data_IF_275016899311
#
_entry.id   IF_275016899311
#
_cell.length_a   1.000
_cell.length_b   1.000
_cell.length_c   1.000
_cell.angle_alpha   90.00
_cell.angle_beta   90.00
_cell.angle_gamma   90.00
#
_symmetry.space_group_name_H-M   'P 1'
#
loop_
_entity.id
_entity.type
_entity.pdbx_description
1 polymer ?
#
# COMPACT_ATOMS: atom_id res chain seq x y z
N UNK A 1 -22.79 7.27 -41.46
CA UNK A 1 -21.97 7.08 -40.13
C UNK A 1 -21.18 7.35 -39.76
N UNK A 2 -20.49 9.27 -40.16
CA UNK A 2 -19.40 9.78 -39.23
C UNK A 2 -19.93 10.41 -37.94
N UNK A 3 -21.81 10.61 -37.61
CA UNK A 3 -21.95 11.08 -36.22
C UNK A 3 -22.35 10.01 -35.56
N UNK A 4 -22.50 9.10 -35.63
CA UNK A 4 -22.42 7.97 -34.66
C UNK A 4 -21.06 7.66 -34.31
N UNK A 5 -19.74 7.79 -35.07
CA UNK A 5 -18.16 7.89 -34.92
C UNK A 5 -18.03 8.74 -34.00
N UNK A 6 -18.13 10.20 -34.10
CA UNK A 6 -17.92 11.50 -32.87
C UNK A 6 -18.74 11.11 -31.92
N UNK A 7 -19.50 10.46 -31.56
CA UNK A 7 -20.68 10.26 -30.34
C UNK A 7 -19.62 9.38 -29.70
N UNK A 8 -19.45 8.37 -30.03
CA UNK A 8 -18.90 6.52 -29.58
C UNK A 8 -17.46 7.56 -29.20
N UNK A 9 -16.71 8.01 -29.94
CA UNK A 9 -15.72 8.58 -29.17
C UNK A 9 -15.66 9.32 -27.91
N UNK A 10 -16.59 10.73 -28.10
CA UNK A 10 -16.68 11.10 -27.38
C UNK A 10 -17.43 11.03 -25.63
N UNK A 11 -18.19 9.43 -26.08
CA UNK A 11 -18.70 9.00 -24.59
C UNK A 11 -17.51 8.23 -24.06
N UNK A 12 -16.71 7.55 -24.89
CA UNK A 12 -15.16 7.26 -24.47
C UNK A 12 -14.43 8.00 -23.91
N UNK A 13 -14.54 9.26 -24.51
CA UNK A 13 -13.27 9.79 -23.89
C UNK A 13 -13.90 10.60 -21.95
N UNK A 14 -15.14 11.09 -22.32
CA UNK A 14 -15.47 10.85 -20.84
C UNK A 14 -15.75 10.15 -19.73
N UNK A 15 -15.95 8.92 -20.46
CA UNK A 15 -15.75 7.34 -18.99
C UNK A 15 -14.70 7.28 -19.15
N UNK A 16 -13.45 7.51 -19.97
CA UNK A 16 -11.95 7.47 -19.62
C UNK A 16 -11.71 9.08 -18.69
N UNK A 17 -11.75 10.11 -18.62
CA UNK A 17 -11.57 11.39 -18.06
C UNK A 17 -12.39 11.19 -16.45
N UNK A 18 -13.61 10.75 -16.37
CA UNK A 18 -14.01 10.61 -15.24
C UNK A 18 -13.59 9.61 -14.20
N UNK A 19 -12.79 8.18 -15.03
CA UNK A 19 -12.64 7.28 -14.07
C UNK A 19 -10.68 7.64 -14.12
N UNK A 20 -10.10 8.60 -14.42
CA UNK A 20 -9.10 9.65 -14.46
C UNK A 20 -9.09 10.16 -13.17
N UNK A 21 -10.07 11.19 -13.46
CA UNK A 21 -10.66 12.21 -12.19
C UNK A 21 -10.72 10.99 -10.97
N UNK A 22 -11.65 10.78 -10.66
CA UNK A 22 -11.65 9.42 -9.57
C UNK A 22 -10.54 8.66 -9.49
N UNK A 23 -9.45 8.57 -9.93
CA UNK A 23 -8.39 7.61 -9.81
C UNK A 23 -7.48 9.12 -8.90
N UNK A 24 -7.42 10.40 -9.24
CA UNK A 24 -6.80 11.30 -9.28
C UNK A 24 -7.16 11.66 -7.59
N UNK A 25 -8.57 12.12 -7.41
CA UNK A 25 -9.42 11.94 -6.00
C UNK A 25 -9.05 11.55 -5.44
N UNK A 26 -9.02 9.70 -4.89
CA UNK A 26 -8.36 8.80 -4.17
C UNK A 26 -7.35 8.98 -4.15
N UNK A 27 -6.43 9.10 -4.86
CA UNK A 27 -4.86 9.28 -4.81
C UNK A 27 -4.99 10.58 -3.60
N UNK A 28 -5.29 11.76 -4.05
CA UNK A 28 -5.64 13.15 -3.10
C UNK A 28 -5.95 12.66 -1.91
N UNK A 29 -7.26 11.29 -1.73
CA UNK A 29 -8.31 11.36 -0.22
C UNK A 29 -7.30 10.97 1.14
N UNK A 30 -7.81 12.00 1.81
CA UNK A 30 -7.17 11.50 3.65
C UNK A 30 -7.90 10.07 3.54
N UNK A 31 -6.97 9.83 4.99
CA UNK A 31 -6.97 8.30 5.10
C UNK A 31 -8.67 8.22 5.44
N UNK A 32 -9.42 8.86 6.23
CA UNK A 32 -10.71 8.67 6.65
C UNK A 32 -11.91 8.44 5.28
N UNK A 33 -11.66 9.19 4.10
CA UNK A 33 -12.15 9.17 2.79
C UNK A 33 -12.02 7.95 2.42
N UNK A 34 -10.90 7.06 2.43
CA UNK A 34 -10.64 6.31 1.55
C UNK A 34 -10.67 4.96 2.31
N UNK A 35 -10.54 4.95 3.93
CA UNK A 35 -11.27 3.57 4.84
C UNK A 35 -13.04 3.99 4.63
N UNK A 36 -13.45 5.08 4.68
CA UNK A 36 -14.64 5.21 4.50
C UNK A 36 -15.67 4.37 3.45
N UNK A 37 -14.84 4.80 2.44
CA UNK A 37 -15.19 4.23 0.72
C UNK A 37 -15.04 2.77 1.12
N UNK A 38 -13.59 2.09 1.52
CA UNK A 38 -13.33 0.75 1.32
C UNK A 38 -14.42 -0.20 2.62
N UNK A 39 -14.97 1.05 3.29
CA UNK A 39 -15.89 -0.18 4.65
C UNK A 39 -17.22 -0.28 3.60
N UNK A 40 -17.86 0.80 3.02
CA UNK A 40 -18.37 0.68 2.00
C UNK A 40 -18.76 -0.16 1.45
N UNK A 41 -17.29 -0.05 0.54
CA UNK A 41 -17.47 -1.11 -0.73
C UNK A 41 -17.45 -2.54 -0.13
N UNK A 42 -16.81 -2.95 0.81
CA UNK A 42 -16.69 -3.86 1.64
C UNK A 42 -17.83 -4.60 2.47
N UNK A 43 -19.21 -3.84 2.94
CA UNK A 43 -20.16 -3.67 3.28
C UNK A 43 -21.43 -4.41 2.82
N UNK A 44 -20.91 -3.71 1.25
CA UNK A 44 -22.22 -3.77 -0.16
C UNK A 44 -22.32 -5.60 -0.25
N UNK A 45 -23.87 -6.52 -0.17
CA UNK A 45 -23.93 -7.51 -0.11
C UNK A 45 -23.69 -7.88 -1.85
N UNK A 46 -23.01 -7.23 -2.75
CA UNK A 46 -23.14 -7.79 -3.99
C UNK A 46 -21.70 -7.70 -3.91
N UNK A 47 -20.67 -6.81 -3.24
CA UNK A 47 -19.12 -7.28 -3.21
C UNK A 47 -18.86 -8.13 -2.32
N UNK A 48 -20.00 -8.94 -1.47
CA UNK A 48 -19.61 -9.92 -0.89
C UNK A 48 -20.09 -11.31 -1.96
N UNK A 49 -21.13 -11.03 -2.49
CA UNK A 49 -21.65 -12.46 -3.43
C UNK A 49 -19.98 -12.19 -4.62
N UNK A 50 -19.70 -11.04 -4.67
CA UNK A 50 -18.69 -11.35 -6.21
C UNK A 50 -17.28 -11.85 -5.18
N UNK A 51 -17.15 -11.75 -4.20
CA UNK A 51 -15.72 -12.22 -3.69
C UNK A 51 -16.20 -13.86 -3.21
N UNK A 52 -17.59 -13.90 -3.04
CA UNK A 52 -17.93 -15.49 -2.35
C UNK A 52 -19.17 -15.43 -3.29
N UNK A 53 -19.32 -16.06 -4.71
CA UNK A 53 -20.80 -16.44 -5.05
C UNK A 53 -20.83 -18.36 -4.60
N UNK A 54 -22.18 -17.55 -4.40
CA UNK A 54 -23.40 -18.81 -3.68
C UNK A 54 -23.31 -20.07 -4.96
N UNK A 55 -23.29 -21.06 -4.40
CA UNK A 55 -23.30 -22.49 -5.12
C UNK A 55 -21.77 -23.13 -5.45
N UNK A 56 -20.88 -22.63 -5.25
CA UNK A 56 -19.78 -23.02 -5.39
C UNK A 56 -19.27 -22.29 -6.74
N UNK A 57 -19.80 -21.32 -7.44
CA UNK A 57 -19.29 -20.17 -8.71
C UNK A 57 -17.71 -19.92 -8.53
N UNK A 58 -17.20 -19.73 -9.14
CA UNK A 58 -15.52 -19.10 -9.42
C UNK A 58 -15.87 -17.53 -8.86
N UNK A 59 -14.77 -17.08 -7.70
CA UNK A 59 -15.44 -15.34 -7.20
C UNK A 59 -15.01 -14.31 -8.56
N UNK A 60 -15.81 -13.66 -8.97
CA UNK A 60 -14.99 -12.40 -9.86
C UNK A 60 -14.77 -11.27 -9.26
N UNK A 61 -13.89 -11.54 -7.86
CA UNK A 61 -13.32 -10.04 -7.37
C UNK A 61 -12.47 -11.32 -5.85
N UNK A 62 -11.32 -10.77 -6.38
CA UNK A 62 -10.54 -11.63 -5.74
C UNK A 62 -9.45 -10.42 -4.91
N UNK A 63 -8.71 -10.74 -4.03
CA UNK A 63 -7.79 -10.16 -3.15
C UNK A 63 -6.29 -9.94 -3.71
N UNK A 64 -5.62 -9.17 -3.87
CA UNK A 64 -4.05 -9.58 -4.32
C UNK A 64 -2.99 -8.82 -3.51
N UNK A 65 -2.37 -9.06 -2.65
CA UNK A 65 -1.26 -9.25 -1.74
C UNK A 65 -0.01 -8.81 -2.89
N UNK A 66 0.58 -7.43 -2.94
CA UNK A 66 1.63 -7.57 -3.80
C UNK A 66 3.22 -8.31 -2.76
N UNK A 67 3.47 -8.81 -3.27
CA UNK A 67 4.85 -9.68 -2.64
C UNK A 67 5.26 -8.61 -2.03
N UNK A 68 6.08 -8.90 -0.61
CA UNK A 68 6.87 -8.20 -0.15
C UNK A 68 6.56 -6.67 1.03
N UNK A 69 4.83 -6.55 1.00
CA UNK A 69 4.18 -5.83 1.82
C UNK A 69 4.23 -6.70 3.34
N UNK A 70 4.95 -5.86 4.19
CA UNK A 70 4.53 -5.92 5.58
C UNK A 70 4.03 -5.31 5.96
N UNK A 71 3.05 -6.03 7.38
CA UNK A 71 1.96 -4.98 8.45
C UNK A 71 3.15 -4.98 9.22
N UNK A 72 2.25 -3.78 10.19
CA UNK A 72 3.30 -3.47 11.33
C UNK A 72 2.29 -4.07 12.81
N UNK A 73 2.28 -5.61 12.50
CA UNK A 73 0.92 -5.68 13.46
C UNK A 73 1.25 -5.07 15.00
N UNK A 74 3.03 -4.82 15.61
CA UNK A 74 2.83 -4.77 16.41
C UNK A 74 3.00 -2.95 16.93
N UNK A 75 2.94 -2.15 15.88
CA UNK A 75 3.31 -1.02 15.85
C UNK A 75 1.81 -0.41 14.90
N UNK A 76 1.10 -0.80 14.27
CA UNK A 76 0.01 -0.71 13.86
C UNK A 76 -1.33 -0.40 14.81
N UNK A 77 -1.54 -1.05 15.71
CA UNK A 77 -2.06 -1.92 16.96
C UNK A 77 -2.06 -1.10 18.32
N UNK A 78 -0.68 -0.14 18.14
CA UNK A 78 -0.47 0.43 19.49
C UNK A 78 -2.05 0.73 20.36
N UNK A 79 -2.35 0.35 21.90
CA UNK A 79 -3.33 0.67 22.07
C UNK A 79 -3.88 2.01 22.48
N UNK A 80 -2.88 3.08 22.11
CA UNK A 80 -3.71 4.67 22.10
C UNK A 80 -4.69 4.55 20.53
N UNK A 81 -4.56 3.84 19.70
CA UNK A 81 -5.24 3.76 18.20
C UNK A 81 -6.28 3.19 17.73
N UNK A 82 -7.13 2.44 18.82
CA UNK A 82 -8.22 1.84 19.35
C UNK A 82 -9.16 2.63 19.90
N UNK A 83 -10.42 2.94 19.21
CA UNK A 83 -11.39 3.12 19.58
C UNK A 83 -12.26 2.03 20.91
N UNK A 84 -12.09 2.31 21.90
CA UNK A 84 -12.61 1.84 23.13
C UNK A 84 -14.16 1.72 23.01
N UNK A 85 -14.33 0.08 22.84
CA UNK A 85 -15.37 -0.54 24.23
C UNK A 85 -15.26 -1.93 24.03
N UNK A 86 -14.24 -2.00 25.18
CA UNK A 86 -13.88 -3.67 26.03
C UNK A 86 -13.15 -3.95 25.12
N UNK A 87 -11.76 -4.26 26.24
CA UNK A 87 -10.56 -4.79 26.10
C UNK A 87 -10.31 -5.58 24.96
N UNK A 88 -9.51 -5.61 24.67
CA UNK A 88 -9.47 -6.48 23.31
C UNK A 88 -7.92 -6.74 22.76
N UNK A 89 -6.92 -6.76 24.11
CA UNK A 89 -5.73 -6.80 23.36
C UNK A 89 -5.93 -8.05 22.61
N UNK A 90 -4.40 -7.92 21.72
CA UNK A 90 -3.82 -8.93 20.85
C UNK A 90 -3.92 -10.33 21.47
N UNK A 91 -3.43 -10.31 22.82
CA UNK A 91 -3.62 -11.45 24.00
C UNK A 91 -4.70 -12.07 24.02
N UNK A 92 -5.85 -10.99 24.30
CA UNK A 92 -7.17 -11.67 24.72
C UNK A 92 -7.91 -12.16 23.26
N UNK A 93 -7.24 -11.80 22.07
CA UNK A 93 -7.70 -12.74 21.26
C UNK A 93 -7.44 -14.10 20.80
N UNK A 94 -5.95 -14.32 21.09
CA UNK A 94 -5.28 -15.54 21.19
C UNK A 94 -6.05 -16.96 22.56
N UNK A 95 -6.43 -16.39 23.93
CA UNK A 95 -6.87 -16.62 24.82
C UNK A 95 -7.69 -17.94 24.39
N UNK A 96 -7.38 -19.40 24.65
CA UNK A 96 -8.15 -20.46 24.11
C UNK A 96 -7.93 -20.58 23.08
N UNK A 97 -6.89 -20.32 21.94
CA UNK A 97 -6.43 -20.49 20.62
C UNK A 97 -4.86 -21.34 20.64
N UNK A 98 -4.53 -22.14 22.12
CA UNK A 98 -3.00 -22.64 21.82
C UNK A 98 -2.78 -23.41 20.76
N UNK A 99 -3.94 -24.65 20.77
CA UNK A 99 -3.70 -25.46 19.65
C UNK A 99 -3.75 -24.51 18.30
N UNK A 100 -4.40 -23.67 17.60
CA UNK A 100 -4.11 -23.27 16.52
C UNK A 100 -2.86 -22.01 16.47
N UNK A 101 -2.38 -22.20 17.86
CA UNK A 101 -0.96 -20.88 17.15
C UNK A 101 0.21 -22.11 17.58
N UNK A 102 0.47 -23.16 18.25
CA UNK A 102 0.73 -25.14 17.85
C UNK A 102 1.41 -25.14 16.53
N UNK A 103 -0.09 -25.16 15.60
CA UNK A 103 -0.02 -25.17 14.36
C UNK A 103 0.82 -24.19 13.24
N UNK A 104 0.35 -23.15 13.54
CA UNK A 104 0.86 -22.08 12.50
C UNK A 104 2.32 -22.06 13.31
N UNK A 105 2.69 -22.35 14.49
CA UNK A 105 4.36 -22.77 15.04
C UNK A 105 5.18 -23.63 13.82
N UNK A 106 4.57 -24.48 13.83
CA UNK A 106 4.36 -25.73 13.17
C UNK A 106 4.78 -25.83 11.68
N UNK A 107 3.85 -24.68 10.74
CA UNK A 107 3.89 -24.23 9.98
C UNK A 107 5.31 -23.88 9.35
N UNK A 108 5.44 -22.79 10.13
CA UNK A 108 6.75 -21.90 10.17
C UNK A 108 6.15 -20.08 9.74
N UNK A 109 6.94 -19.66 9.42
CA UNK A 109 6.35 -17.85 8.76
C UNK A 109 6.52 -18.11 7.67
N UNK A 110 7.17 -18.92 6.32
CA UNK A 110 7.37 -18.55 5.82
C UNK A 110 6.05 -19.53 4.54
N UNK A 111 5.73 -20.61 4.98
CA UNK A 111 4.64 -21.10 4.63
C UNK A 111 3.65 -21.16 5.00
N UNK A 112 3.46 -20.43 6.52
CA UNK A 112 2.21 -19.21 6.81
C UNK A 112 1.71 -18.29 6.03
N UNK A 113 2.39 -17.25 5.86
CA UNK A 113 2.55 -16.35 4.88
C UNK A 113 2.19 -16.56 3.70
N UNK A 114 2.64 -17.57 2.81
CA UNK A 114 1.96 -17.90 1.33
C UNK A 114 1.16 -18.58 1.04
N UNK A 115 0.14 -19.35 2.45
CA UNK A 115 -0.66 -20.41 2.37
C UNK A 115 -2.02 -19.95 3.10
N UNK A 116 -2.07 -18.90 4.34
CA UNK A 116 -2.70 -18.69 5.00
C UNK A 116 -2.74 -16.57 4.94
N UNK A 117 -1.69 -16.09 4.72
CA UNK A 117 -2.03 -14.67 4.68
C UNK A 117 -2.03 -14.25 3.44
N UNK A 118 -1.75 -14.58 2.44
CA UNK A 118 -1.71 -14.66 1.48
C UNK A 118 -3.14 -15.22 -0.28
N UNK A 119 -3.91 -14.61 -0.66
CA UNK A 119 -4.84 -14.57 -1.42
C UNK A 119 -4.28 -15.66 -2.58
N UNK A 120 -2.95 -16.15 -2.87
CA UNK A 120 -2.40 -16.54 -3.93
C UNK A 120 -3.24 -17.79 -4.16
N UNK A 121 -3.92 -18.34 -5.54
CA UNK A 121 -4.10 -19.17 -5.94
C UNK A 121 -2.73 -20.40 -5.69
N UNK A 122 -3.12 -21.71 -4.97
CA UNK A 122 -1.96 -22.64 -4.76
C UNK A 122 -2.22 -23.11 -6.58
N UNK A 123 -0.67 -23.20 -6.67
CA UNK A 123 -0.15 -23.01 -8.44
C UNK A 123 -0.98 -24.69 -8.32
N UNK A 124 -1.69 -24.35 -9.10
CA UNK A 124 -1.95 -25.80 -9.94
C UNK A 124 -0.83 -26.82 -10.17
N UNK A 125 -0.35 -27.90 -9.92
CA UNK A 125 1.05 -28.59 -9.77
C UNK A 125 1.21 -28.63 -11.48
N UNK A 126 2.33 -28.42 -11.93
CA UNK A 126 2.75 -28.45 -13.13
C UNK A 126 2.76 -29.84 -13.33
N UNK A 127 1.92 -31.25 -14.00
CA UNK A 127 1.48 -32.38 -14.46
C UNK A 127 3.10 -31.97 -15.86
N UNK A 128 4.13 -32.73 -15.16
CA UNK A 128 5.20 -33.46 -16.44
C UNK A 128 4.29 -34.53 -16.91
N UNK A 129 4.35 -35.10 -18.05
CA UNK A 129 3.96 -35.99 -18.49
C UNK A 129 2.08 -35.93 -18.75
N UNK A 130 1.84 -35.96 -19.65
CA UNK A 130 0.50 -36.33 -19.98
C UNK A 130 0.32 -37.91 -20.11
N UNK A 131 -1.00 -38.31 -19.36
CA UNK A 131 -2.05 -39.47 -19.70
C UNK A 131 -3.24 -38.59 -19.42
N UNK A 132 -4.12 -38.29 -20.33
CA UNK A 132 -5.79 -38.45 -19.78
C UNK A 132 -5.67 -39.87 -19.15
N UNK A 133 -6.06 -39.70 -17.95
CA UNK A 133 -7.35 -40.81 -17.45
C UNK A 133 -8.08 -39.76 -16.03
N UNK A 134 -9.71 -39.48 -16.21
CA UNK A 134 -10.28 -38.89 -15.30
C UNK A 134 -10.65 -39.05 -14.27
N UNK A 135 -9.23 -38.67 -13.27
CA UNK A 135 -9.18 -38.43 -11.73
C UNK A 135 -9.37 -37.51 -11.37
N UNK A 136 -10.28 -37.14 -10.44
CA UNK A 136 -11.00 -36.06 -9.90
C UNK A 136 -9.20 -35.40 -9.41
N UNK A 137 -9.46 -34.19 -10.21
CA UNK A 137 -8.31 -33.16 -9.48
C UNK A 137 -8.53 -32.93 -7.96
N UNK A 138 -7.36 -33.22 -7.02
CA UNK A 138 -7.80 -33.23 -5.53
C UNK A 138 -7.59 -31.58 -5.19
N UNK A 139 -8.22 -31.49 -4.14
CA UNK A 139 -8.83 -30.07 -3.95
C UNK A 139 -7.36 -29.30 -3.81
N UNK A 140 -7.40 -28.11 -4.38
CA UNK A 140 -6.15 -27.43 -4.02
C UNK A 140 -5.92 -26.62 -2.68
N UNK A 141 -6.74 -27.28 -1.69
CA UNK A 141 -6.48 -27.55 -0.26
C UNK A 141 -6.13 -28.29 0.26
N UNK A 142 -5.95 -29.24 -0.30
CA UNK A 142 -5.06 -30.82 -0.19
C UNK A 142 -3.59 -30.70 -0.26
N UNK A 143 -3.57 -29.91 -1.83
CA UNK A 143 -2.06 -29.72 -1.69
C UNK A 143 -1.63 -28.37 -0.97
N UNK A 144 -1.83 -27.36 -0.57
CA UNK A 144 -1.37 -26.55 0.62
C UNK A 144 -1.61 -27.08 2.07
N UNK A 145 -2.57 -28.03 2.31
CA UNK A 145 -1.92 -29.02 3.54
C UNK A 145 -0.64 -29.94 3.65
N UNK A 146 -0.68 -30.90 2.59
CA UNK A 146 0.12 -31.34 2.30
C UNK A 146 1.41 -30.74 2.19
N UNK A 147 2.12 -29.46 1.65
CA UNK A 147 2.45 -28.77 1.84
C UNK A 147 3.14 -27.92 3.14
N UNK A 148 1.84 -27.85 3.72
CA UNK A 148 2.61 -27.26 4.79
C UNK A 148 2.69 -28.09 6.11
N UNK A 149 2.81 -29.55 5.81
CA UNK A 149 2.61 -30.74 6.38
C UNK A 149 1.38 -30.93 7.61
N UNK A 150 0.47 -30.42 7.29
CA UNK A 150 -1.32 -30.86 7.95
C UNK A 150 -2.36 -31.00 7.14
N UNK A 151 -2.63 -32.40 8.53
CA UNK A 151 -4.14 -32.55 7.87
C UNK A 151 -4.81 -31.89 7.43
N UNK A 152 -5.95 -32.18 6.44
CA UNK A 152 -6.38 -31.07 5.84
C UNK A 152 -7.59 -30.56 6.72
N UNK A 153 -8.08 -30.94 8.04
CA UNK A 153 -9.02 -30.96 9.10
C UNK A 153 -7.73 -29.72 9.86
N UNK A 154 -6.27 -29.68 10.08
CA UNK A 154 -5.76 -28.88 10.92
C UNK A 154 -5.94 -27.71 10.14
N UNK A 155 -5.41 -28.20 8.88
CA UNK A 155 -5.14 -26.84 7.72
C UNK A 155 -6.62 -25.82 7.45
N UNK A 156 -7.46 -26.62 7.97
CA UNK A 156 -9.05 -26.19 7.81
C UNK A 156 -9.48 -24.60 9.05
N UNK A 157 -8.78 -25.56 10.39
CA UNK A 157 -8.95 -25.18 11.32
C UNK A 157 -8.15 -23.95 11.42
N UNK A 158 -6.28 -23.77 10.76
CA UNK A 158 -5.58 -22.36 10.66
C UNK A 158 -6.42 -21.90 9.68
N UNK A 159 -7.05 -21.78 8.66
CA UNK A 159 -7.37 -21.13 8.04
C UNK A 159 -8.72 -20.64 8.85
N UNK A 160 -9.60 -20.95 9.34
CA UNK A 160 -10.71 -20.50 9.40
C UNK A 160 -10.46 -19.40 10.85
N UNK A 161 -9.31 -20.12 11.74
CA UNK A 161 -8.80 -19.03 12.64
C UNK A 161 -8.15 -17.76 12.48
N UNK A 162 -7.32 -17.99 11.03
CA UNK A 162 -6.58 -16.82 10.34
C UNK A 162 -7.75 -15.85 9.78
N UNK A 163 -8.69 -16.37 9.26
CA UNK A 163 -9.72 -16.02 8.55
C UNK A 163 -10.72 -15.03 9.65
N UNK A 164 -10.82 -15.90 10.92
CA UNK A 164 -11.86 -15.41 12.07
C UNK A 164 -10.72 -13.57 12.74
N UNK A 165 -9.20 -14.25 12.93
CA UNK A 165 -7.98 -13.70 13.30
C UNK A 165 -8.31 -11.94 12.78
N UNK A 166 -8.09 -12.38 11.11
CA UNK A 166 -8.48 -11.44 9.98
C UNK A 166 -9.32 -10.37 10.28
N UNK A 167 -10.58 -10.70 10.29
CA UNK A 167 -11.75 -10.33 10.14
C UNK A 167 -12.26 -9.49 11.72
N UNK A 168 -11.45 -10.23 12.93
CA UNK A 168 -11.70 -9.24 13.65
C UNK A 168 -10.72 -8.13 14.18
N UNK A 169 -9.45 -8.19 12.79
CA UNK A 169 -8.70 -7.06 13.12
C UNK A 169 -8.85 -6.03 11.93
N UNK A 170 -9.82 -6.38 11.14
CA UNK A 170 -10.73 -5.60 10.22
C UNK A 170 -11.73 -4.73 10.31
N UNK A 171 -12.53 -5.07 11.76
CA UNK A 171 -13.57 -4.48 12.55
C UNK A 171 -13.08 -3.63 13.59
N UNK A 172 -11.64 -3.89 13.84
CA UNK A 172 -11.31 -3.09 14.68
C UNK A 172 -11.19 -0.79 14.28
N UNK A 173 -12.14 -0.03 15.08
CA UNK A 173 -12.54 0.98 14.67
C UNK A 173 -10.98 1.94 15.33
N UNK A 174 -10.28 2.08 14.49
CA UNK A 174 -8.94 3.20 14.39
C UNK A 174 -9.46 4.64 14.98
N UNK A 175 -9.10 5.25 16.19
CA UNK A 175 -9.18 6.70 16.49
C UNK A 175 -9.17 7.51 15.89
N UNK A 176 -10.19 8.01 15.44
CA UNK A 176 -9.24 9.38 14.62
C UNK A 176 -8.48 10.23 14.99
N UNK A 177 -7.49 10.39 14.73
CA UNK A 177 -6.17 11.11 14.86
C UNK A 177 -6.01 12.72 14.43
N UNK A 178 -6.81 13.73 15.10
CA UNK A 178 -6.79 14.71 14.62
C UNK A 178 -5.23 14.96 14.34
N UNK A 179 -4.39 14.43 13.40
CA UNK A 179 -2.92 15.22 13.02
C UNK A 179 -2.54 15.82 11.54
N UNK A 180 -2.08 16.84 11.22
CA UNK A 180 -2.41 17.30 9.93
C UNK A 180 -1.71 16.11 8.83
N UNK A 181 -1.06 14.73 9.23
CA UNK A 181 -0.41 14.08 8.85
C UNK A 181 -1.00 12.80 9.34
N UNK A 182 -1.43 11.78 8.26
CA UNK A 182 -1.51 10.40 8.06
C UNK A 182 -0.30 9.53 7.72
N UNK A 183 0.60 8.38 9.08
CA UNK A 183 1.39 7.66 9.07
C UNK A 183 0.93 6.73 8.20
N UNK A 184 1.55 6.11 7.02
CA UNK A 184 1.22 5.32 6.48
C UNK A 184 2.00 3.99 6.03
N UNK A 185 3.04 3.89 7.12
CA UNK A 185 3.97 2.86 7.15
C UNK A 185 5.06 3.31 8.40
N UNK A 186 6.00 2.33 9.05
CA UNK A 186 6.91 2.42 9.75
C UNK A 186 8.17 2.18 8.49
N UNK A 187 9.35 3.09 8.73
CA UNK A 187 10.78 2.34 8.58
C UNK A 187 11.39 1.35 10.03
N UNK A 188 11.90 0.12 9.62
CA UNK A 188 12.70 -0.48 9.87
C UNK A 188 13.90 -0.96 9.36
N UNK A 189 15.39 -1.18 9.80
CA UNK A 189 16.63 -1.40 9.46
C UNK A 189 16.72 -2.87 9.05
N UNK A 190 16.77 -3.27 7.68
CA UNK A 190 16.74 -4.57 6.96
C UNK A 190 17.81 -5.06 6.73
N UNK A 191 18.23 -6.48 6.21
CA UNK A 191 19.50 -6.84 6.11
C UNK A 191 19.96 -6.18 4.72
N UNK A 192 18.91 -5.49 3.85
CA UNK A 192 19.29 -5.28 2.60
C UNK A 192 18.90 -3.93 2.38
N UNK A 193 18.89 -3.25 3.85
CA UNK A 193 18.14 -1.84 3.77
C UNK A 193 16.84 -1.17 4.51
N UNK A 194 16.09 -0.06 4.32
CA UNK A 194 15.14 0.05 4.88
C UNK A 194 14.02 -1.03 4.62
N UNK A 195 13.51 -1.58 5.84
CA UNK A 195 12.39 -2.54 5.57
C UNK A 195 11.06 -1.71 5.58
N UNK A 196 10.05 -1.63 4.75
CA UNK A 196 8.31 -0.63 4.86
C UNK A 196 7.46 -1.82 5.55
N UNK A 197 6.88 -1.35 6.70
CA UNK A 197 5.83 -2.27 7.04
C UNK A 197 4.25 -1.14 7.20
N UNK A 198 3.23 -1.89 6.24
CA UNK A 198 2.31 -0.69 6.70
C UNK A 198 1.80 -0.77 7.72
N UNK A 199 1.29 0.75 7.86
CA UNK A 199 0.36 1.13 9.80
C UNK A 199 -0.84 0.43 9.85
N UNK A 200 -1.58 0.34 8.21
CA UNK A 200 -3.52 0.12 8.16
C UNK A 200 -2.93 -1.04 7.35
N UNK A 201 -4.26 -2.01 7.86
CA UNK A 201 -4.29 -3.54 7.82
C UNK A 201 -4.72 -3.63 6.35
N UNK A 202 -5.36 -2.45 6.07
CA UNK A 202 -5.78 -2.29 4.63
C UNK A 202 -5.23 -1.60 3.65
N UNK A 203 -3.95 -1.26 4.14
CA UNK A 203 -3.11 -1.26 2.65
C UNK A 203 -2.40 -2.94 2.90
N UNK A 204 -2.13 -3.31 3.54
CA UNK A 204 -1.29 -4.68 3.92
C UNK A 204 -2.49 -5.68 3.03
N UNK A 205 -3.56 -5.73 3.11
CA UNK A 205 -4.73 -6.64 2.44
C UNK A 205 -4.59 -6.53 0.69
N UNK A 206 -4.17 -5.70 0.09
CA UNK A 206 -3.49 -5.38 -1.08
C UNK A 206 -4.91 -5.20 -1.86
N UNK A 207 -4.48 -5.10 -3.06
CA UNK A 207 -5.71 -4.70 -3.89
C UNK A 207 -6.68 -5.45 -4.43
N UNK A 208 -7.77 -5.35 -5.16
CA UNK A 208 -8.69 -5.64 -5.64
C UNK A 208 -8.53 -5.67 -7.22
N UNK A 209 -8.60 -7.15 -7.32
CA UNK A 209 -8.13 -8.18 -8.56
C UNK A 209 -9.92 -8.31 -9.06
N UNK A 210 -10.42 -8.25 -10.22
CA UNK A 210 -11.86 -8.31 -10.98
C UNK A 210 -11.13 -9.58 -12.00
N UNK A 211 -11.88 -10.56 -12.29
CA UNK A 211 -11.52 -11.15 -12.80
C UNK A 211 -13.45 -10.93 -14.06
N UNK A 212 -13.26 -10.78 -15.24
CA UNK A 212 -14.03 -10.30 -16.03
C UNK A 212 -14.66 -11.47 -16.62
N UNK A 213 -14.14 -12.75 -16.60
CA UNK A 213 -14.78 -13.91 -17.29
C UNK A 213 -15.69 -14.57 -16.09
N UNK A 214 -14.81 -14.57 -14.69
CA UNK A 214 -16.19 -14.84 -13.33
C UNK A 214 -16.98 -13.90 -13.69
N UNK A 215 -16.92 -12.62 -13.45
CA UNK A 215 -17.87 -11.60 -13.16
C UNK A 215 -19.16 -11.98 -14.80
N UNK A 216 -18.88 -12.26 -15.61
CA UNK A 216 -19.71 -12.39 -16.88
C UNK A 216 -20.46 -13.87 -16.68
N UNK A 217 -19.75 -14.87 -16.26
CA UNK A 217 -20.61 -16.26 -15.76
C UNK A 217 -21.91 -16.02 -14.73
N UNK A 218 -21.08 -15.25 -13.70
CA UNK A 218 -21.86 -14.79 -12.44
C UNK A 218 -23.60 -13.87 -13.37
N UNK A 219 -23.18 -13.36 -14.29
CA UNK A 219 -23.86 -12.67 -14.82
C UNK A 219 -25.27 -13.11 -15.78
N UNK A 220 -24.60 -14.29 -15.97
CA UNK A 220 -25.08 -15.34 -17.00
C UNK A 220 -25.72 -16.26 -16.27
N UNK A 221 -25.83 -16.88 -14.87
CA UNK A 221 -26.20 -17.70 -14.00
C UNK A 221 -27.48 -17.49 -13.56
N UNK A 222 -27.61 -15.93 -13.77
CA UNK A 222 -28.93 -15.92 -12.48
C UNK A 222 -28.80 -15.42 -11.25
N UNK A 223 -27.62 -15.30 -10.38
CA UNK A 223 -27.40 -15.40 -9.04
C UNK A 223 -26.93 -14.03 -9.38
N UNK A 224 -27.01 -12.73 -10.17
CA UNK A 224 -27.04 -11.35 -9.90
C UNK A 224 -27.81 -11.05 -10.24
N UNK A 225 -29.04 -10.44 -9.74
CA UNK A 225 -30.43 -9.62 -10.07
C UNK A 225 -30.24 -8.56 -10.80
N UNK A 226 -31.06 -8.09 -11.57
CA UNK A 226 -31.29 -6.95 -12.65
C UNK A 226 -30.86 -5.70 -11.44
N UNK A 227 -31.12 -5.31 -10.29
CA UNK A 227 -30.80 -4.18 -9.60
C UNK A 227 -29.50 -4.18 -9.45
N UNK A 228 -28.77 -5.54 -8.63
CA UNK A 228 -27.40 -5.88 -8.47
C UNK A 228 -26.60 -5.33 -9.80
N UNK A 229 -27.11 -6.24 -11.49
CA UNK A 229 -26.38 -5.34 -12.03
C UNK A 229 -26.14 -4.25 -12.43
N UNK A 230 -27.37 -3.14 -12.07
CA UNK A 230 -27.21 -1.74 -11.99
C UNK A 230 -26.30 -1.45 -11.52
N UNK A 231 -25.96 -2.20 -9.79
CA UNK A 231 -25.17 -1.43 -9.09
C UNK A 231 -23.70 -2.12 -9.00
N UNK A 232 -23.45 -3.18 -10.34
CA UNK A 232 -22.16 -3.35 -10.52
C UNK A 232 -21.20 -2.42 -11.48
N UNK A 233 -21.37 -1.76 -12.31
CA UNK A 233 -20.90 -0.23 -12.66
C UNK A 233 -20.38 0.23 -11.45
N UNK A 234 -21.25 0.84 -10.49
CA UNK A 234 -20.49 1.91 -9.59
C UNK A 234 -19.74 1.34 -8.54
N UNK A 235 -20.13 -0.07 -8.31
CA UNK A 235 -18.96 -0.70 -7.37
C UNK A 235 -17.67 -0.98 -8.14
N UNK A 236 -17.61 -1.46 -9.40
CA UNK A 236 -16.46 -1.64 -9.98
C UNK A 236 -15.68 -0.70 -9.90
N UNK A 237 -16.41 0.61 -10.06
CA UNK A 237 -15.40 2.04 -10.38
C UNK A 237 -14.66 2.64 -8.91
N UNK A 238 -15.77 2.21 -7.91
CA UNK A 238 -15.12 2.58 -6.36
C UNK A 238 -13.81 1.62 -6.51
N UNK A 239 -13.97 0.10 -6.82
CA UNK A 239 -12.74 -0.42 -6.50
C UNK A 239 -11.31 -0.24 -7.34
N UNK A 240 -11.60 0.45 -8.38
CA UNK A 240 -10.55 1.11 -9.31
C UNK A 240 -9.94 2.33 -8.53
N UNK A 241 -11.22 3.25 -7.97
CA UNK A 241 -10.63 4.42 -7.15
C UNK A 241 -9.58 3.86 -6.45
N UNK A 242 -9.50 2.89 -5.10
CA UNK A 242 -9.51 2.28 -4.41
C UNK A 242 -8.32 1.79 -4.76
N UNK A 243 -8.34 0.99 -5.60
CA UNK A 243 -6.86 0.38 -6.17
C UNK A 243 -5.81 1.36 -6.64
N UNK A 244 -6.51 2.69 -7.14
CA UNK A 244 -5.86 3.36 -7.56
C UNK A 244 -4.16 4.01 -6.37
N UNK A 245 -5.10 4.15 -5.32
CA UNK A 245 -4.41 4.53 -4.12
C UNK A 245 -3.64 3.53 -3.52
N UNK A 246 -3.85 2.50 -3.23
CA UNK A 246 -3.01 1.23 -3.40
C UNK A 246 -2.28 1.21 -3.83
N UNK A 247 -2.08 1.05 -5.00
CA UNK A 247 -1.21 0.44 -5.88
C UNK A 247 -0.43 1.61 -5.89
N UNK A 248 -0.37 2.90 -6.11
CA UNK A 248 0.32 4.00 -6.19
C UNK A 248 0.89 3.89 -4.55
N UNK A 249 0.40 3.51 -3.68
CA UNK A 249 1.08 3.57 -2.59
C UNK A 249 2.03 2.38 -2.56
N UNK A 250 1.99 1.24 -2.87
CA UNK A 250 2.79 0.46 -3.01
C UNK A 250 3.58 0.20 -3.64
N UNK A 251 3.74 1.31 -4.46
CA UNK A 251 5.35 1.72 -6.14
C UNK A 251 5.98 2.48 -5.38
N UNK A 252 5.55 3.63 -4.87
CA UNK A 252 5.63 4.53 -4.28
C UNK A 252 6.84 4.76 -3.39
N UNK A 253 6.07 4.07 -2.07
CA UNK A 253 6.73 3.72 -0.98
C UNK A 253 8.30 3.29 -0.78
N UNK A 254 8.32 1.87 -1.34
CA UNK A 254 9.34 1.26 -1.60
C UNK A 254 10.29 1.80 -2.33
N UNK A 255 10.15 2.23 -3.45
CA UNK A 255 10.98 3.09 -4.38
C UNK A 255 11.60 4.75 -3.39
N UNK A 256 10.88 4.89 -2.72
CA UNK A 256 11.33 6.25 -2.20
C UNK A 256 12.03 6.08 -0.56
N UNK A 257 11.91 4.88 0.04
CA UNK A 257 12.35 3.97 0.84
C UNK A 257 13.76 3.70 0.70
N UNK A 258 14.20 3.10 -0.89
CA UNK A 258 15.25 2.68 -1.04
C UNK A 258 16.15 3.72 -1.63
N UNK A 259 15.61 5.31 -2.08
CA UNK A 259 16.62 6.40 -2.76
C UNK A 259 17.01 7.08 -1.71
N UNK A 260 15.95 6.95 -0.45
CA UNK A 260 16.64 7.50 0.94
C UNK A 260 17.28 6.99 2.19
N UNK A 261 17.24 5.61 1.60
CA UNK A 261 17.60 4.35 2.65
C UNK A 261 18.61 5.43 3.72
N UNK A 262 19.41 5.83 3.50
CA UNK A 262 20.41 6.77 4.59
C UNK A 262 20.31 7.79 5.14
N UNK A 263 19.18 8.45 4.76
CA UNK A 263 18.83 9.42 6.04
C UNK A 263 17.76 8.38 6.97
N UNK A 264 16.30 7.95 6.29
CA UNK A 264 15.73 6.80 6.68
C UNK A 264 16.41 6.06 7.78
N UNK A 265 17.47 6.01 7.98
CA UNK A 265 18.21 5.41 8.27
C UNK A 265 19.06 6.15 9.31
N UNK A 266 19.07 7.00 9.53
CA UNK A 266 19.78 7.81 10.52
C UNK A 266 21.79 8.00 9.86
N UNK A 267 21.84 7.82 9.06
CA UNK A 267 23.07 7.62 8.50
C UNK A 267 23.36 9.19 7.85
N UNK A 268 23.06 9.60 7.49
CA UNK A 268 23.44 11.01 7.10
C UNK A 268 21.97 12.04 7.39
N UNK A 269 21.94 13.39 7.86
CA UNK A 269 21.46 14.12 8.50
C UNK A 269 20.31 14.85 7.24
N UNK A 270 20.23 14.75 5.87
CA UNK A 270 19.49 15.32 5.64
C UNK A 270 19.10 14.31 4.05
N UNK A 271 17.50 14.34 3.40
CA UNK A 271 17.92 13.44 2.23
C UNK A 271 18.30 13.85 0.80
N UNK A 272 18.35 12.89 0.11
CA UNK A 272 19.49 12.87 -1.17
C UNK A 272 18.07 14.08 -1.83
N UNK A 273 18.81 14.64 -2.77
CA UNK A 273 18.03 15.09 -3.73
C UNK A 273 17.20 13.91 -5.04
N UNK A 274 16.13 14.22 -4.20
CA UNK A 274 14.88 13.54 -5.43
C UNK A 274 13.49 14.39 -6.06
N UNK A 275 13.49 14.48 -7.44
CA UNK A 275 12.90 14.78 -7.93
C UNK A 275 11.37 14.11 -8.07
N UNK A 276 9.81 14.29 -7.24
CA UNK A 276 8.89 13.71 -7.48
C UNK A 276 8.78 13.44 -9.23
N UNK A 277 9.23 13.95 -10.56
CA UNK A 277 8.48 13.63 -11.59
C UNK A 277 9.79 12.75 -12.23
N UNK A 278 11.09 12.78 -11.69
CA UNK A 278 12.22 11.56 -11.59
C UNK A 278 11.51 10.46 -11.57
N UNK A 279 11.10 10.14 -10.51
CA UNK A 279 10.73 9.71 -9.52
C UNK A 279 9.04 8.57 -10.07
N UNK A 280 8.59 9.75 -10.37
CA UNK A 280 7.31 9.40 -11.30
C UNK A 280 7.35 8.39 -12.99
N UNK A 281 8.59 8.99 -13.41
CA UNK A 281 8.85 8.14 -14.36
C UNK A 281 9.49 6.96 -14.75
N UNK A 282 10.15 7.03 -13.32
CA UNK A 282 10.96 5.38 -13.15
C UNK A 282 9.47 4.38 -12.70
N UNK A 283 8.36 4.76 -12.03
CA UNK A 283 7.18 4.50 -11.32
C UNK A 283 6.44 4.06 -12.32
N UNK A 284 6.35 4.75 -13.96
CA UNK A 284 5.05 4.86 -14.74
C UNK A 284 3.87 5.06 -13.90
N UNK A 285 4.07 6.41 -13.32
CA UNK A 285 3.15 7.60 -12.41
C UNK A 285 2.99 8.59 -13.15
N UNK A 286 2.35 9.34 -12.86
CA UNK A 286 2.35 11.08 -13.20
C UNK A 286 3.00 11.77 -11.77
N UNK A 287 3.60 12.59 -12.56
CA UNK A 287 4.23 13.84 -11.31
C UNK A 287 2.96 14.34 -10.69
N UNK A 288 1.87 14.39 -10.45
CA UNK A 288 0.99 15.07 -10.12
C UNK A 288 0.37 13.54 -9.52
N UNK A 289 0.55 12.36 -9.92
CA UNK A 289 -0.11 11.06 -8.92
C UNK A 289 0.75 11.13 -7.73
N UNK A 290 2.36 11.16 -7.90
CA UNK A 290 3.03 11.17 -7.08
C UNK A 290 3.00 12.22 -5.90
N UNK A 291 2.42 13.70 -6.41
CA UNK A 291 2.31 14.47 -5.53
C UNK A 291 0.78 14.20 -4.36
N UNK A 292 -0.12 13.79 -5.30
CA UNK A 292 -0.97 13.37 -4.48
C UNK A 292 -1.06 12.58 -3.31
N UNK A 293 -0.02 10.86 -3.91
CA UNK A 293 0.29 10.41 -2.99
C UNK A 293 0.64 11.03 -1.98
N UNK A 294 1.86 11.67 -1.82
CA UNK A 294 2.55 12.01 -1.02
C UNK A 294 1.99 13.28 -0.24
N UNK A 295 0.73 13.47 -0.68
CA UNK A 295 0.32 14.82 0.06
C UNK A 295 -0.39 14.21 1.40
N UNK A 296 -0.33 14.74 2.64
CA UNK A 296 -1.05 14.33 3.60
C UNK A 296 -0.65 12.92 4.65
N UNK A 297 0.66 12.54 3.90
CA UNK A 297 0.95 11.67 4.74
C UNK A 297 2.71 11.37 5.18
N UNK A 298 2.93 10.61 6.04
CA UNK A 298 3.98 10.44 6.74
C UNK A 298 4.49 8.97 7.24
N UNK A 299 5.90 9.15 7.04
CA UNK A 299 6.28 7.79 7.61
C UNK A 299 7.27 7.58 8.80
N UNK A 300 7.08 6.47 9.92
CA UNK A 300 7.45 6.64 11.17
C UNK A 300 8.79 5.95 11.14
N UNK A 301 10.39 6.51 11.31
CA UNK A 301 11.25 6.23 11.69
C UNK A 301 11.52 4.99 12.72
N UNK A 302 12.74 5.00 12.22
CA UNK A 302 13.17 3.86 13.47
C UNK A 302 13.52 4.42 14.69
N UNK A 303 13.76 5.53 14.75
CA UNK A 303 13.83 6.78 16.34
C UNK A 303 12.67 6.93 17.03
N UNK A 304 11.85 6.74 15.59
CA UNK A 304 10.09 6.71 16.58
C UNK A 304 9.34 8.31 16.11
N UNK A 305 10.19 9.00 15.52
CA UNK A 305 10.04 10.49 14.87
C UNK A 305 8.79 9.97 13.68
N UNK A 306 8.14 11.26 13.52
CA UNK A 306 7.56 11.33 12.08
C UNK A 306 7.70 12.14 11.06
N UNK A 307 8.30 11.67 9.99
CA UNK A 307 8.13 12.44 8.94
C UNK A 307 7.54 12.50 7.84
N UNK A 308 7.07 13.26 7.39
CA UNK A 308 6.15 14.05 5.91
C UNK A 308 6.95 13.23 4.46
N UNK A 309 6.10 12.45 4.01
CA UNK A 309 6.59 11.92 2.50
C UNK A 309 6.56 12.81 1.56
N UNK A 310 6.20 14.09 1.63
CA UNK A 310 6.79 15.46 0.64
C UNK A 310 8.12 16.13 1.29
N UNK A 311 8.95 16.02 2.81
CA UNK A 311 9.86 16.49 2.79
C UNK A 311 10.94 15.59 2.18
N UNK A 312 11.00 14.04 2.16
CA UNK A 312 11.43 12.86 1.40
C UNK A 312 11.46 13.24 0.03
N UNK A 313 10.96 14.27 -0.81
CA UNK A 313 11.70 14.94 -1.89
C UNK A 313 12.07 16.63 -1.84
N UNK A 314 13.29 16.51 -1.78
CA UNK A 314 14.15 17.80 -1.42
C UNK A 314 13.89 18.71 -2.38
N UNK A 315 13.26 19.85 -2.84
CA UNK A 315 13.42 20.30 -4.10
C UNK A 315 15.49 20.72 -4.35
N UNK A 316 15.60 21.17 -5.84
CA UNK A 316 16.50 20.86 -6.36
C UNK A 316 18.02 22.09 -6.11
N UNK A 317 17.41 22.77 -4.97
CA UNK A 317 18.09 24.00 -3.86
C UNK A 317 18.66 23.50 -2.65
N UNK A 318 17.39 22.57 -2.06
CA UNK A 318 17.50 22.35 -0.52
C UNK A 318 19.17 21.73 0.11
N UNK A 319 19.75 20.82 -0.96
CA UNK A 319 21.22 20.39 -0.32
C UNK A 319 22.22 21.93 -0.82
N UNK A 320 21.74 22.65 -1.55
CA UNK A 320 22.43 23.94 -1.55
C UNK A 320 22.39 24.71 0.15
N UNK A 321 21.28 24.70 -0.07
CA UNK A 321 20.76 25.46 1.49
C UNK A 321 21.16 25.47 2.51
N UNK A 322 21.09 23.63 2.65
CA UNK A 322 21.41 23.19 3.91
C UNK A 322 23.26 23.21 3.92
N UNK A 323 24.00 22.78 2.60
CA UNK A 323 25.47 23.39 2.83
C UNK A 323 25.92 24.91 3.49
N UNK A 324 24.74 25.88 2.43
CA UNK A 324 24.88 27.16 3.01
C UNK A 324 24.97 27.60 4.60
N UNK A 325 23.65 26.58 5.18
CA UNK A 325 23.83 26.10 6.90
C UNK A 325 24.63 26.27 7.25
N UNK A 326 25.22 24.61 7.23
CA UNK A 326 26.80 24.31 7.51
C UNK A 326 27.92 25.04 8.02
N UNK A 327 27.28 26.14 6.46
CA UNK A 327 28.70 27.43 6.55
C UNK A 327 28.56 28.01 7.21
N UNK A 328 27.15 28.45 7.49
CA UNK A 328 26.70 29.94 8.61
C UNK A 328 26.88 29.70 9.98
N UNK A 329 26.78 28.35 10.39
CA UNK A 329 26.77 28.06 11.84
C UNK A 329 28.43 27.42 12.14
N UNK A 330 29.11 27.83 11.29
CA UNK A 330 30.39 27.64 12.01
C UNK A 330 30.73 29.15 12.28
N UNK A 331 31.98 29.15 13.17
CA UNK A 331 32.28 29.97 13.70
C UNK A 331 32.68 31.27 12.98
N UNK A 332 31.87 32.06 12.78
CA UNK A 332 32.11 33.61 11.89
C UNK A 332 31.63 33.47 10.58
N UNK A 333 30.76 32.42 10.35
CA UNK A 333 30.02 32.22 9.20
C UNK A 333 28.92 33.13 8.87
N UNK A 334 28.28 33.77 10.05
CA UNK A 334 27.26 34.60 10.03
C UNK A 334 27.61 36.19 9.38
N UNK A 335 29.33 36.31 9.42
CA UNK A 335 30.35 37.35 8.72
C UNK A 335 30.96 37.83 7.30
N UNK A 336 30.23 36.25 6.58
CA UNK A 336 30.76 35.92 5.42
C UNK A 336 29.61 36.34 4.43
N UNK A 337 30.29 37.21 3.52
CA UNK A 337 29.64 37.68 2.56
C UNK A 337 28.92 36.80 1.45
N UNK A 338 27.92 37.07 0.57
CA UNK A 338 27.75 35.75 -0.22
C UNK A 338 28.42 35.35 -1.50
N UNK A 339 29.60 36.06 -1.99
CA UNK A 339 30.34 35.71 -2.48
C UNK A 339 31.49 34.58 -1.92
N UNK A 340 32.58 35.29 -0.75
CA UNK A 340 32.68 33.93 0.34
C UNK A 340 32.12 32.83 0.33
N UNK A 341 30.99 32.93 0.85
CA UNK A 341 29.77 31.43 0.97
C UNK A 341 29.71 31.09 -0.08
N UNK A 342 29.69 31.45 -1.59
CA UNK A 342 29.63 30.67 -2.82
C UNK A 342 31.38 29.87 -3.23
N UNK A 343 32.65 30.89 -2.50
CA UNK A 343 33.52 30.19 -2.94
C UNK A 343 34.03 29.54 -1.92
N UNK A 344 33.66 28.84 -0.91
CA UNK A 344 33.49 28.61 0.40
C UNK A 344 32.27 27.01 0.10
N UNK A 345 31.70 27.07 -1.23
CA UNK A 345 30.73 25.90 -1.55
C UNK A 345 31.30 25.19 -2.12
N UNK A 346 32.46 25.99 -3.17
CA UNK A 346 32.42 25.56 -4.38
C UNK A 346 34.16 24.63 -3.79
N UNK A 347 34.52 25.34 -3.10
CA UNK A 347 36.36 24.58 -2.11
C UNK A 347 35.81 23.13 -1.58
N UNK A 348 34.84 23.34 -0.65
CA UNK A 348 34.12 22.34 0.44
C UNK A 348 32.96 21.27 -0.20
N UNK A 349 32.18 21.54 -0.84
CA UNK A 349 31.58 21.09 -1.22
C UNK A 349 31.25 20.52 -2.64
N UNK A 350 32.22 20.95 -3.96
CA UNK A 350 32.16 21.19 -4.97
C UNK A 350 31.11 21.49 -6.09
N UNK A 351 29.94 22.73 -4.90
CA UNK A 351 28.73 23.23 -5.59
C UNK A 351 29.25 24.72 -6.34
N UNK A 352 28.52 24.77 -7.40
CA UNK A 352 28.90 26.21 -8.43
C UNK A 352 27.70 26.50 -8.14
N UNK A 353 27.59 27.69 -7.06
CA UNK A 353 26.36 28.24 -6.75
C UNK A 353 26.86 29.95 -7.06
N UNK A 354 25.67 30.43 -7.76
CA UNK A 354 26.17 32.18 -8.44
C UNK A 354 26.13 32.71 -7.21
N UNK A 355 26.45 34.24 -6.30
CA UNK A 355 26.46 35.07 -5.73
C UNK A 355 24.58 35.20 -5.41
N UNK A 356 24.31 35.80 -6.58
CA UNK A 356 22.61 35.75 -6.38
C UNK A 356 21.70 34.34 -6.02
N UNK A 357 21.96 33.44 -6.72
CA UNK A 357 21.89 31.80 -5.98
C UNK A 357 22.13 31.71 -4.43
N UNK A 358 23.03 31.74 -4.25
CA UNK A 358 23.80 32.17 -2.76
C UNK A 358 22.46 33.01 -1.86
N UNK A 359 22.35 34.09 -2.09
CA UNK A 359 21.88 35.10 -1.54
C UNK A 359 20.27 34.77 -1.44
N UNK A 360 19.62 34.58 -2.70
CA UNK A 360 17.92 33.61 -2.19
C UNK A 360 17.98 32.67 -1.91
N UNK A 361 18.82 31.66 -1.51
CA UNK A 361 19.03 30.78 -0.71
C UNK A 361 19.22 31.01 0.58
N UNK A 362 19.99 32.41 1.03
CA UNK A 362 20.53 32.68 2.56
C UNK A 362 18.83 33.02 3.01
N UNK A 363 17.76 33.42 2.27
CA UNK A 363 16.86 34.17 2.31
C UNK A 363 15.65 33.50 2.72
N UNK A 364 16.09 32.43 2.62
CA UNK A 364 15.32 31.10 2.91
C UNK A 364 15.87 30.05 4.26
N UNK A 365 16.88 30.66 4.75
CA UNK A 365 17.59 30.23 5.97
C UNK A 365 17.30 31.19 7.29
#
# INVERSE_FOLDING_TARGET
MRKKRSLGLELSARGSLEATLRAARMMAAGEDEFLALERAVEEDPLFKKLVRPPGGASPAVRRRRPGGVNFAWNRALGQDMLVEPGEVPAGGMLEGREAALALIKRIGAGNFERYFLSDEPVPAGRSASGTDSGESRPDPSAEAAAACGLAPAEFAEVRAFTASFLAAHERLQLKPVDRPFAAVAAVAAGPRGPELSYLSSRYARGTYDVDLAALRGLGASGLISSDEKRRLRPLLAALRSLNSKKRGLTLLLPALAERQADFLLGRIPSPRPLSMTALAADLGLSAGSVSRLAAGRSLLLPSGEEITIRSLFPGKGSRSIDRIRDILIQKGGDKLTDDEVAARLRGKYGLKLSRRTVNHYRGRI
#
